data_IF_671276428447
#
_entry.id   IF_671276428447
#
_cell.length_a   1.000
_cell.length_b   1.000
_cell.length_c   1.000
_cell.angle_alpha   90.00
_cell.angle_beta   90.00
_cell.angle_gamma   90.00
#
_symmetry.space_group_name_H-M   'P 1'
#
loop_
_entity.id
_entity.type
_entity.pdbx_description
1 polymer ?
#
# COMPACT_ATOMS: atom_id res chain seq x y z
N UNK A 1 14.75 8.18 9.20
CA UNK A 1 13.42 8.02 9.79
C UNK A 1 12.13 9.78 8.95
N UNK A 2 11.60 8.91 8.33
CA UNK A 2 10.61 10.16 7.34
C UNK A 2 9.79 10.67 7.86
N UNK A 3 9.55 11.72 7.79
CA UNK A 3 8.43 12.19 8.74
C UNK A 3 8.06 13.45 7.71
N UNK A 4 6.56 13.51 7.86
CA UNK A 4 5.08 13.90 7.47
C UNK A 4 3.79 13.25 7.23
N UNK A 5 3.21 13.81 6.81
CA UNK A 5 1.52 13.56 7.14
C UNK A 5 1.19 12.14 7.04
N UNK A 6 0.18 11.84 7.24
CA UNK A 6 -0.49 10.75 6.85
C UNK A 6 -0.59 9.95 5.38
N UNK A 7 -0.46 9.54 5.19
CA UNK A 7 -0.99 8.88 3.32
C UNK A 7 0.19 9.65 2.11
N UNK A 8 1.22 10.43 2.42
CA UNK A 8 2.16 11.06 1.64
C UNK A 8 2.97 10.24 1.02
N UNK A 9 2.77 8.44 1.25
CA UNK A 9 3.49 7.43 0.81
C UNK A 9 4.96 7.48 1.05
N UNK A 10 4.99 7.85 2.54
CA UNK A 10 6.40 7.55 2.99
C UNK A 10 6.98 5.91 3.41
N UNK A 11 5.81 4.93 3.40
CA UNK A 11 5.83 3.36 3.75
C UNK A 11 6.00 3.01 2.65
N UNK A 12 5.55 3.16 1.00
CA UNK A 12 5.77 3.01 -0.12
C UNK A 12 7.14 3.21 -0.77
N UNK A 13 7.49 4.07 -0.04
CA UNK A 13 9.56 5.15 -0.67
C UNK A 13 10.07 3.64 0.01
N UNK A 14 10.01 3.65 1.16
CA UNK A 14 10.35 3.02 2.24
C UNK A 14 10.58 1.16 1.71
N UNK A 15 9.53 0.74 1.47
CA UNK A 15 9.48 -0.25 0.70
C UNK A 15 10.16 -0.74 -0.89
N UNK A 16 10.34 0.32 -1.67
CA UNK A 16 10.56 0.64 -2.75
C UNK A 16 12.06 0.40 -2.74
N UNK A 17 12.61 0.87 -1.79
CA UNK A 17 14.26 0.85 -1.44
C UNK A 17 14.58 -0.32 -0.97
N UNK A 18 13.68 -0.93 -0.02
CA UNK A 18 14.38 -2.15 0.36
C UNK A 18 14.14 -3.51 -0.46
N UNK A 19 13.40 -3.51 -1.55
CA UNK A 19 13.16 -4.28 -2.69
C UNK A 19 14.45 -4.01 -3.24
N UNK A 20 14.60 -2.99 -3.54
CA UNK A 20 16.09 -2.72 -4.63
C UNK A 20 17.05 -2.68 -3.97
N UNK A 21 17.26 -2.67 -2.54
CA UNK A 21 18.52 -3.02 -1.97
C UNK A 21 18.64 -4.26 -1.47
N UNK A 22 17.42 -5.10 -1.52
CA UNK A 22 17.44 -6.87 -1.19
C UNK A 22 17.95 -6.93 -2.37
N UNK A 23 18.03 -7.38 -3.86
CA UNK A 23 18.20 -7.21 -5.09
C UNK A 23 20.33 -7.12 -4.97
N UNK A 24 20.54 -6.19 -4.18
CA UNK A 24 21.91 -5.22 -4.77
C UNK A 24 22.71 -5.85 -3.40
N UNK A 25 22.25 -5.62 -2.16
CA UNK A 25 23.38 -5.34 -0.73
C UNK A 25 22.86 -7.12 -0.12
N UNK A 26 22.19 -8.10 -0.22
CA UNK A 26 21.68 -9.12 0.49
C UNK A 26 21.19 -8.46 1.64
N UNK A 27 20.48 -7.62 1.70
CA UNK A 27 19.57 -6.61 3.00
C UNK A 27 18.51 -7.84 3.32
N UNK A 28 18.01 -8.44 5.04
CA UNK A 28 17.06 -8.55 5.15
C UNK A 28 15.77 -7.30 6.08
N UNK A 29 15.23 -7.34 5.00
CA UNK A 29 13.79 -5.86 5.84
C UNK A 29 13.17 -6.68 6.26
N UNK A 30 13.08 -6.49 7.54
CA UNK A 30 11.72 -6.79 8.64
C UNK A 30 10.90 -5.23 8.83
N UNK A 31 9.48 -5.54 8.70
CA UNK A 31 8.87 -4.52 9.00
C UNK A 31 7.99 -4.97 9.84
N UNK A 32 7.75 -3.96 10.73
CA UNK A 32 7.52 -3.68 12.12
C UNK A 32 5.91 -2.63 12.06
N UNK A 33 4.71 -2.76 12.45
CA UNK A 33 3.87 -2.34 12.22
C UNK A 33 3.57 -1.61 14.47
N UNK A 34 3.75 -0.83 14.78
CA UNK A 34 3.16 -0.31 15.61
C UNK A 34 1.64 0.46 15.30
N UNK A 35 1.18 0.65 17.04
CA UNK A 35 0.33 0.90 17.60
C UNK A 35 -0.29 1.64 18.90
N UNK A 36 -1.11 1.86 18.81
CA UNK A 36 -0.96 2.52 20.39
C UNK A 36 -1.15 1.83 21.20
N UNK A 37 -1.61 0.00 21.58
CA UNK A 37 -1.49 -0.50 22.47
C UNK A 37 -0.36 -1.24 21.73
N UNK A 38 0.67 -0.72 21.45
CA UNK A 38 1.65 -1.92 21.11
C UNK A 38 2.74 -1.47 22.45
N UNK A 39 2.68 -2.90 23.35
CA UNK A 39 3.66 -2.53 24.46
C UNK A 39 5.20 -3.04 24.27
N UNK A 40 5.97 -2.94 25.08
CA UNK A 40 7.53 -2.79 25.14
C UNK A 40 7.90 -4.52 25.06
N UNK A 41 7.13 -5.35 25.95
CA UNK A 41 7.26 -6.85 25.59
C UNK A 41 6.73 -7.25 24.08
N UNK A 42 5.62 -6.90 23.51
CA UNK A 42 5.49 -7.04 22.05
C UNK A 42 6.62 -6.75 21.49
N UNK A 43 6.40 -5.71 21.33
CA UNK A 43 8.40 -5.16 20.63
C UNK A 43 9.22 -5.85 20.49
N UNK A 44 9.70 -6.24 21.87
CA UNK A 44 10.71 -6.97 21.75
C UNK A 44 10.73 -8.64 21.73
N UNK A 45 9.55 -9.29 21.71
CA UNK A 45 9.08 -10.15 21.06
C UNK A 45 8.96 -10.70 19.73
N UNK A 46 8.53 -9.25 18.52
CA UNK A 46 8.60 -9.45 17.38
C UNK A 46 9.84 -8.80 16.82
N UNK A 47 11.18 -8.04 17.38
CA UNK A 47 12.22 -8.14 16.93
C UNK A 47 12.62 -9.71 16.98
N UNK A 48 12.83 -10.48 18.70
CA UNK A 48 13.57 -11.52 18.88
C UNK A 48 12.66 -12.76 18.20
N UNK A 49 11.40 -12.39 17.38
CA UNK A 49 10.96 -13.62 16.59
C UNK A 49 11.68 -13.31 14.53
N UNK A 50 11.95 -12.71 14.87
CA UNK A 50 12.53 -11.96 13.28
C UNK A 50 14.48 -11.98 12.83
N UNK A 51 14.80 -11.42 14.40
CA UNK A 51 16.41 -11.30 14.36
C UNK A 51 16.41 -12.79 14.96
N UNK A 52 16.63 -13.91 13.85
CA UNK A 52 17.69 -15.02 14.63
C UNK A 52 18.67 -14.59 15.49
N UNK A 53 17.88 -14.95 16.95
CA UNK A 53 19.26 -15.04 17.72
C UNK A 53 19.77 -16.36 17.85
N UNK A 54 20.73 -16.76 17.24
CA UNK A 54 20.83 -18.29 17.60
C UNK A 54 21.97 -18.46 18.71
N UNK A 55 21.99 -19.43 19.88
CA UNK A 55 22.20 -19.86 20.83
C UNK A 55 24.06 -19.42 21.29
N UNK A 56 23.90 -19.25 22.41
CA UNK A 56 25.30 -18.66 23.06
C UNK A 56 26.48 -18.41 21.93
N UNK A 57 27.25 -17.50 21.90
CA UNK A 57 27.95 -16.69 21.08
C UNK A 57 27.78 -16.36 19.98
N UNK A 58 27.26 -15.25 19.83
CA UNK A 58 28.14 -13.85 18.95
C UNK A 58 28.19 -14.11 17.48
N UNK A 59 26.91 -14.30 16.51
CA UNK A 59 26.78 -14.51 15.12
C UNK A 59 25.42 -13.74 14.88
N UNK A 60 25.47 -13.15 13.86
CA UNK A 60 24.25 -12.49 13.26
C UNK A 60 24.13 -13.52 11.57
N UNK A 61 22.61 -13.96 12.06
CA UNK A 61 22.82 -14.88 10.50
C UNK A 61 23.77 -14.13 9.56
N UNK A 62 24.89 -15.22 8.74
CA UNK A 62 25.64 -15.10 7.91
C UNK A 62 25.32 -13.77 7.15
N UNK A 63 26.69 -12.80 7.55
CA UNK A 63 26.69 -11.40 7.28
C UNK A 63 25.87 -10.41 6.82
N UNK A 64 24.98 -10.97 6.89
CA UNK A 64 23.33 -10.24 6.39
C UNK A 64 22.96 -8.97 7.21
N UNK A 65 23.14 -8.17 6.53
CA UNK A 65 22.80 -6.60 7.67
C UNK A 65 21.07 -6.97 7.40
N UNK A 66 20.68 -6.65 8.73
CA UNK A 66 18.93 -6.80 8.95
C UNK A 66 18.73 -4.78 8.97
N UNK A 67 17.61 -4.64 8.38
CA UNK A 67 16.66 -3.35 8.60
C UNK A 67 15.65 -3.50 9.05
N UNK A 68 15.04 -2.95 9.96
CA UNK A 68 14.05 -2.79 10.76
C UNK A 68 12.80 -1.73 10.36
N UNK A 69 12.17 -1.87 9.80
CA UNK A 69 11.09 -1.17 9.34
C UNK A 69 10.09 -0.50 10.24
N UNK A 70 10.22 0.17 10.69
CA UNK A 70 9.01 0.72 11.57
C UNK A 70 7.99 1.73 11.67
N UNK A 71 6.57 1.27 10.56
CA UNK A 71 5.96 1.93 10.73
C UNK A 71 5.28 2.70 11.50
N UNK A 72 4.20 3.78 12.01
CA UNK A 72 3.62 4.14 12.52
C UNK A 72 3.95 4.70 14.12
N UNK A 73 5.76 5.14 14.29
CA UNK A 73 6.71 5.03 14.87
C UNK A 73 5.92 5.86 16.18
N UNK A 74 5.02 6.76 16.06
CA UNK A 74 4.78 7.90 17.33
C UNK A 74 3.44 7.57 17.58
N UNK A 75 3.06 6.55 17.51
CA UNK A 75 1.61 6.27 17.98
C UNK A 75 0.95 5.94 19.22
N UNK A 76 2.28 5.04 19.74
CA UNK A 76 2.12 4.91 20.90
C UNK A 76 1.81 5.40 22.20
N UNK A 77 0.62 5.01 23.30
CA UNK A 77 0.26 5.43 24.44
C UNK A 77 1.40 5.49 25.40
N UNK A 78 1.40 6.84 26.03
CA UNK A 78 2.19 7.58 26.75
C UNK A 78 2.10 6.86 28.23
N UNK A 79 3.08 6.32 29.10
CA UNK A 79 2.45 5.53 30.44
C UNK A 79 2.24 6.82 31.34
N UNK A 80 2.36 6.58 32.62
CA UNK A 80 2.05 7.66 33.79
C UNK A 80 3.01 8.54 33.99
N UNK A 81 4.54 8.44 33.38
CA UNK A 81 5.39 9.14 33.53
C UNK A 81 5.94 10.11 32.07
N UNK A 82 4.96 9.82 31.14
CA UNK A 82 5.23 10.99 29.98
C UNK A 82 6.16 9.48 29.03
N UNK A 83 6.60 8.45 29.12
CA UNK A 83 7.31 8.33 28.37
C UNK A 83 6.67 7.17 27.64
N UNK A 84 7.67 6.32 26.43
CA UNK A 84 6.66 5.15 25.36
C UNK A 84 8.01 4.47 25.58
N UNK A 85 7.35 3.32 26.07
CA UNK A 85 8.39 2.13 26.61
C UNK A 85 8.83 1.51 25.68
N UNK A 86 7.83 1.14 24.07
CA UNK A 86 8.26 0.57 23.04
C UNK A 86 9.74 1.38 22.28
N UNK A 87 9.14 2.83 22.61
CA UNK A 87 10.62 3.58 21.94
C UNK A 87 11.97 3.61 22.77
N UNK A 88 11.57 3.19 23.81
CA UNK A 88 13.16 3.37 25.15
C UNK A 88 13.96 2.47 24.53
N UNK A 89 12.81 1.26 24.69
CA UNK A 89 13.68 -0.19 23.94
C UNK A 89 14.33 -0.39 23.37
N UNK A 90 13.54 0.46 21.93
CA UNK A 90 14.62 0.86 21.06
C UNK A 90 15.66 1.56 20.90
N UNK A 91 16.00 2.64 21.66
CA UNK A 91 16.72 3.46 22.59
C UNK A 91 18.01 2.84 22.39
N UNK A 92 17.27 2.04 23.79
CA UNK A 92 18.20 0.99 24.38
C UNK A 92 18.73 -0.26 23.21
N UNK A 93 18.56 -0.71 21.97
CA UNK A 93 19.13 -1.46 21.12
C UNK A 93 19.78 -0.46 20.86
N UNK A 94 19.58 0.80 20.14
CA UNK A 94 20.83 1.34 19.09
C UNK A 94 21.52 1.75 20.13
N UNK A 95 21.51 2.11 21.30
CA UNK A 95 22.66 3.22 22.20
C UNK A 95 23.53 2.31 22.55
N UNK A 96 23.28 0.69 23.00
CA UNK A 96 23.92 0.14 23.70
C UNK A 96 23.75 -1.21 23.23
N UNK A 97 23.57 -1.48 21.84
CA UNK A 97 23.98 -2.77 21.30
C UNK A 97 23.11 -3.86 21.69
N UNK A 98 22.38 -3.82 22.44
CA UNK A 98 21.23 -5.21 22.73
C UNK A 98 20.16 -4.96 23.08
N UNK A 99 19.92 -5.90 24.02
CA UNK A 99 18.64 -6.15 24.53
C UNK A 99 18.68 -7.44 25.77
N UNK A 100 17.86 -6.92 26.75
CA UNK A 100 18.01 -7.65 27.93
C UNK A 100 17.18 -8.91 28.22
N UNK A 101 17.42 -9.88 28.20
CA UNK A 101 16.72 -10.99 28.19
C UNK A 101 15.73 -11.37 29.29
N UNK A 102 14.54 -10.93 29.71
CA UNK A 102 13.51 -10.95 31.20
C UNK A 102 13.24 -12.56 31.58
N UNK A 103 13.59 -13.59 30.58
CA UNK A 103 13.59 -14.86 31.02
C UNK A 103 15.13 -15.64 31.88
N UNK A 104 16.12 -15.25 30.67
CA UNK A 104 17.03 -16.04 31.19
C UNK A 104 18.06 -14.98 32.05
N UNK A 105 17.76 -13.09 31.99
CA UNK A 105 18.22 -12.57 33.12
C UNK A 105 19.76 -11.97 32.54
N UNK A 106 19.62 -12.10 31.08
CA UNK A 106 21.46 -12.30 30.28
C UNK A 106 20.89 -10.81 29.68
N UNK A 107 21.97 -9.99 29.14
CA UNK A 107 21.84 -9.21 27.82
C UNK A 107 22.64 -9.82 26.79
N UNK A 108 21.85 -9.40 25.40
CA UNK A 108 21.88 -9.98 24.30
C UNK A 108 22.07 -9.33 23.80
N UNK A 109 23.49 -9.29 22.53
CA UNK A 109 24.07 -8.21 21.79
C UNK A 109 23.00 -8.41 20.33
N UNK A 110 23.22 -7.45 20.23
CA UNK A 110 22.05 -7.00 18.65
C UNK A 110 23.25 -6.44 17.76
N UNK A 111 23.65 -7.18 17.25
CA UNK A 111 24.64 -7.02 15.62
C UNK A 111 23.85 -6.56 14.46
N UNK A 112 24.36 -5.61 13.53
CA UNK A 112 24.33 -5.82 12.00
C UNK A 112 22.77 -5.31 11.82
N UNK A 113 22.07 -4.63 12.71
CA UNK A 113 20.70 -3.85 13.00
C UNK A 113 20.90 -2.65 12.31
N UNK A 114 19.96 -2.22 11.65
CA UNK A 114 19.54 -0.64 11.37
C UNK A 114 18.15 -0.73 11.48
N UNK A 115 17.34 0.76 11.79
CA UNK A 115 16.78 0.75 11.95
C UNK A 115 15.93 2.25 11.04
N UNK A 116 14.86 1.94 10.53
CA UNK A 116 14.33 3.02 10.00
C UNK A 116 12.68 3.21 9.92
N UNK A 117 12.35 4.57 10.05
CA UNK A 117 10.98 4.41 11.14
C UNK A 117 10.20 5.91 10.18
N UNK A 118 8.81 5.51 10.42
CA UNK A 118 7.95 6.45 9.51
C UNK A 118 7.00 7.26 10.62
N UNK A 119 7.33 8.16 10.55
CA UNK A 119 6.65 8.80 11.79
C UNK A 119 5.70 10.21 10.74
N UNK A 120 4.58 10.32 11.39
CA UNK A 120 3.46 11.13 11.49
C UNK A 120 3.83 12.68 12.12
N UNK A 121 3.03 13.69 11.95
CA UNK A 121 2.92 15.02 12.98
C UNK A 121 2.92 14.73 14.24
N UNK A 122 3.06 15.65 15.10
CA UNK A 122 2.67 15.55 16.20
C UNK A 122 0.96 15.88 16.47
N UNK A 123 0.55 15.29 17.43
CA UNK A 123 -1.03 15.91 17.20
C UNK A 123 -1.80 14.84 16.96
N UNK A 124 -3.11 15.01 16.49
CA UNK A 124 -4.43 14.06 16.34
C UNK A 124 -4.25 12.43 16.39
N UNK A 125 -3.86 12.39 18.17
CA UNK A 125 -3.47 10.84 18.57
C UNK A 125 -2.08 10.43 18.44
N UNK A 126 -1.39 11.12 17.97
CA UNK A 126 -0.10 10.75 18.13
C UNK A 126 1.44 11.39 18.85
N UNK A 127 2.15 11.10 19.52
CA UNK A 127 2.95 11.61 20.15
C UNK A 127 4.23 12.29 19.83
N UNK A 128 4.96 12.84 20.70
CA UNK A 128 5.97 13.27 20.86
C UNK A 128 7.26 12.47 21.13
N UNK A 129 7.79 12.35 20.37
CA UNK A 129 9.13 11.17 20.31
C UNK A 129 10.56 11.92 20.79
N UNK A 130 10.91 11.21 22.14
CA UNK A 130 12.33 11.86 22.86
C UNK A 130 12.81 12.01 22.14
N UNK A 131 13.06 13.10 22.40
CA UNK A 131 14.62 13.68 21.96
C UNK A 131 16.01 13.43 21.60
N UNK A 132 16.38 12.63 23.09
CA UNK A 132 16.76 10.81 23.46
C UNK A 132 17.26 10.47 21.76
N UNK A 133 16.01 9.76 21.14
CA UNK A 133 15.39 9.06 20.29
C UNK A 133 16.10 9.82 18.60
N UNK A 134 15.50 10.80 18.53
CA UNK A 134 15.71 11.06 17.27
C UNK A 134 16.60 11.64 17.04
N UNK A 135 18.04 12.02 18.27
CA UNK A 135 19.08 12.47 17.46
C UNK A 135 19.97 11.10 16.69
N UNK A 136 19.40 9.87 17.40
CA UNK A 136 20.12 9.11 16.61
C UNK A 136 19.76 8.29 15.28
N UNK A 137 18.38 9.46 14.54
CA UNK A 137 17.85 9.30 13.49
C UNK A 137 18.30 10.45 12.48
N UNK A 138 18.92 10.18 11.33
CA UNK A 138 18.87 10.92 10.09
C UNK A 138 17.09 10.99 9.62
N UNK A 139 16.70 12.63 9.92
CA UNK A 139 15.74 13.13 9.70
C UNK A 139 15.37 12.98 8.05
N UNK A 140 14.06 12.27 7.22
CA UNK A 140 13.56 13.21 6.09
C UNK A 140 12.73 13.74 5.76
N UNK A 141 11.91 14.61 4.82
CA UNK A 141 10.90 14.91 5.26
C UNK A 141 10.04 14.89 4.09
N UNK A 142 8.76 14.27 4.24
CA UNK A 142 8.15 13.82 2.78
C UNK A 142 7.11 15.10 2.96
N UNK A 143 6.76 16.29 2.11
CA UNK A 143 5.40 17.23 1.79
C UNK A 143 5.03 15.99 1.45
N UNK A 144 3.56 17.01 1.37
CA UNK A 144 2.57 16.87 0.42
C UNK A 144 2.79 16.81 -0.98
N UNK A 145 2.64 16.16 -1.79
CA UNK A 145 3.09 16.46 -3.25
C UNK A 145 1.77 17.49 -3.81
N UNK A 146 2.78 18.48 -4.28
CA UNK A 146 1.67 19.59 -5.08
C UNK A 146 1.17 19.02 -6.15
N UNK A 147 0.14 20.12 -7.01
CA UNK A 147 -0.83 19.78 -7.70
C UNK A 147 -0.36 19.02 -8.97
N UNK A 148 0.80 20.14 -9.78
CA UNK A 148 1.70 19.53 -10.53
C UNK A 148 2.59 18.06 -10.46
N UNK A 149 2.79 17.90 -9.47
CA UNK A 149 3.56 16.45 -8.89
C UNK A 149 2.21 15.72 -9.24
N UNK A 150 1.04 15.60 -8.43
CA UNK A 150 0.64 14.32 -8.53
C UNK A 150 -0.54 14.42 -9.71
N UNK A 151 -0.83 15.71 -10.30
CA UNK A 151 -0.86 15.19 -12.15
C UNK A 151 0.06 14.22 -13.06
N UNK A 152 1.26 14.87 -12.92
CA UNK A 152 2.21 13.92 -13.29
C UNK A 152 2.49 12.83 -12.86
N UNK A 153 2.27 12.19 -11.82
CA UNK A 153 2.34 10.47 -10.97
C UNK A 153 1.55 9.94 -11.58
N UNK A 154 -0.28 10.65 -11.65
CA UNK A 154 -1.46 9.95 -11.81
C UNK A 154 -1.59 9.67 -13.83
N UNK A 155 -1.23 10.74 -14.15
CA UNK A 155 -0.96 11.02 -15.56
C UNK A 155 -0.03 9.67 -16.63
N UNK A 156 1.41 9.23 -15.33
CA UNK A 156 2.29 8.19 -15.57
C UNK A 156 1.14 7.00 -15.06
N UNK A 157 0.83 6.68 -14.45
CA UNK A 157 0.40 5.42 -14.15
C UNK A 157 -1.23 5.70 -14.88
N UNK A 158 -2.36 6.38 -14.97
CA UNK A 158 -3.44 6.26 -16.02
C UNK A 158 -2.89 5.62 -17.40
N UNK A 159 -1.79 6.79 -18.18
CA UNK A 159 -1.28 6.05 -19.42
C UNK A 159 -0.81 5.01 -19.58
N UNK A 160 0.38 4.36 -18.78
CA UNK A 160 0.67 3.24 -18.85
C UNK A 160 0.01 2.31 -18.63
N UNK A 161 -1.38 2.03 -17.71
CA UNK A 161 -2.09 1.46 -17.80
C UNK A 161 -3.19 1.39 -19.72
N UNK A 162 -3.46 2.45 -19.70
CA UNK A 162 -4.16 2.63 -21.17
C UNK A 162 -3.67 2.17 -21.89
N UNK A 163 -2.40 2.45 -21.85
CA UNK A 163 -1.39 1.75 -23.56
C UNK A 163 -1.47 0.23 -23.14
N UNK A 164 -1.69 -0.12 -22.09
CA UNK A 164 -1.76 -1.60 -22.21
C UNK A 164 -2.95 -2.07 -22.40
N UNK A 165 -3.45 -1.37 -22.55
CA UNK A 165 -5.06 -1.87 -23.17
C UNK A 165 -4.98 -1.96 -24.87
N UNK A 166 -5.84 -3.23 -25.34
CA UNK A 166 -6.03 -3.58 -26.49
C UNK A 166 -6.68 -2.45 -27.72
N UNK A 167 -7.86 -1.40 -27.15
CA UNK A 167 -8.62 -0.64 -27.63
C UNK A 167 -7.73 1.08 -26.87
N UNK A 168 -6.93 1.50 -27.05
CA UNK A 168 -6.20 2.51 -26.46
C UNK A 168 -6.55 3.77 -27.04
N UNK A 169 -6.90 3.80 -28.42
CA UNK A 169 -7.01 4.92 -29.02
C UNK A 169 -7.52 6.09 -28.38
N UNK A 170 -8.95 5.81 -28.24
CA UNK A 170 -9.15 7.50 -27.92
C UNK A 170 -9.27 7.36 -26.13
N UNK A 171 -8.77 6.01 -25.57
CA UNK A 171 -8.53 6.35 -24.33
C UNK A 171 -7.52 7.70 -24.05
N UNK A 172 -6.78 7.42 -24.49
CA UNK A 172 -5.41 8.17 -24.56
C UNK A 172 -5.56 9.65 -24.22
N UNK A 173 -6.22 10.64 -25.12
CA UNK A 173 -6.56 11.97 -25.48
C UNK A 173 -7.59 12.13 -24.30
N UNK A 174 -8.45 11.36 -23.48
CA UNK A 174 -9.11 11.84 -22.32
C UNK A 174 -8.35 11.49 -21.58
N UNK A 175 -7.76 10.52 -21.16
CA UNK A 175 -6.65 10.06 -19.86
C UNK A 175 -6.22 11.72 -18.77
N UNK A 176 -5.42 12.57 -19.89
CA UNK A 176 -4.97 13.62 -18.92
C UNK A 176 -6.44 14.49 -18.58
N UNK A 177 -7.15 14.73 -18.70
CA UNK A 177 -8.44 15.43 -18.32
C UNK A 177 -9.19 14.99 -17.04
N UNK A 178 -9.08 13.40 -17.32
CA UNK A 178 -9.70 12.35 -16.01
C UNK A 178 -8.57 12.82 -15.05
N UNK A 179 -7.68 13.19 -15.15
CA UNK A 179 -6.00 12.97 -14.04
C UNK A 179 -6.71 13.87 -13.38
N UNK A 180 -6.69 15.38 -14.28
CA UNK A 180 -6.82 16.86 -13.71
C UNK A 180 -8.30 17.41 -12.77
N UNK A 181 -9.28 16.60 -13.94
CA UNK A 181 -10.32 16.52 -13.11
C UNK A 181 -10.88 16.09 -11.39
N UNK A 182 -9.72 14.91 -11.45
CA UNK A 182 -9.55 13.93 -10.10
C UNK A 182 -8.58 14.55 -9.48
N UNK A 183 -7.83 15.15 -9.87
CA UNK A 183 -6.83 15.65 -8.72
C UNK A 183 -7.26 17.44 -8.22
N UNK A 184 -8.09 17.98 -8.80
CA UNK A 184 -8.90 19.03 -8.68
C UNK A 184 -9.75 18.63 -8.01
N UNK A 185 -11.10 17.94 -7.76
CA UNK A 185 -11.99 17.36 -7.45
C UNK A 185 -11.08 16.89 -5.61
N UNK A 186 -9.99 16.53 -5.86
CA UNK A 186 -8.87 16.08 -4.56
C UNK A 186 -8.81 17.27 -3.65
N UNK A 187 -8.03 18.14 -4.26
CA UNK A 187 -7.68 19.22 -3.68
C UNK A 187 -8.87 19.89 -3.10
N UNK A 188 -10.21 20.35 -4.15
CA UNK A 188 -11.58 21.05 -3.74
C UNK A 188 -12.12 20.08 -2.40
N UNK A 189 -12.16 18.89 -2.08
CA UNK A 189 -12.08 18.11 -0.92
C UNK A 189 -11.42 18.23 0.07
N UNK A 190 -9.87 18.69 -0.22
CA UNK A 190 -9.51 19.00 1.22
C UNK A 190 -9.46 20.50 1.46
N UNK A 191 -9.62 21.52 0.70
CA UNK A 191 -10.38 22.41 1.34
C UNK A 191 -11.64 22.80 2.08
N UNK A 192 -12.92 22.25 1.37
CA UNK A 192 -13.89 22.25 1.81
C UNK A 192 -14.40 21.40 3.13
N UNK A 193 -14.03 20.07 3.03
CA UNK A 193 -14.62 18.79 3.51
C UNK A 193 -13.56 18.92 4.76
N UNK A 194 -13.31 20.07 5.61
CA UNK A 194 -12.38 20.16 7.10
C UNK A 194 -13.21 19.09 7.84
N UNK A 195 -12.60 17.91 9.05
CA UNK A 195 -13.21 17.13 9.58
C UNK A 195 -13.11 18.49 10.88
N UNK A 196 -14.38 18.69 11.71
CA UNK A 196 -15.10 19.32 12.44
C UNK A 196 -15.32 17.80 13.49
N UNK A 197 -16.23 18.68 14.73
CA UNK A 197 -16.81 17.14 15.90
C UNK A 197 -17.51 16.48 15.34
N UNK A 198 -18.73 17.05 14.36
CA UNK A 198 -19.89 16.53 14.06
C UNK A 198 -19.65 15.73 12.45
N UNK A 199 -18.13 16.22 11.63
CA UNK A 199 -17.88 15.72 10.88
C UNK A 199 -16.45 14.77 10.73
N UNK A 200 -16.26 14.06 12.05
CA UNK A 200 -15.18 13.81 12.23
C UNK A 200 -14.53 13.13 11.38
N UNK A 201 -15.06 12.20 10.82
CA UNK A 201 -14.60 11.24 9.57
C UNK A 201 -14.42 12.05 8.00
N UNK A 202 -14.15 13.16 7.45
CA UNK A 202 -14.01 13.76 6.69
C UNK A 202 -12.28 13.89 6.73
N UNK A 203 -11.61 12.93 6.68
CA UNK A 203 -10.20 12.59 6.49
C UNK A 203 -9.47 12.40 4.91
N UNK A 204 -9.17 13.05 4.34
CA UNK A 204 -8.93 13.30 2.78
C UNK A 204 -7.77 12.92 2.99
N UNK A 205 -7.12 12.16 2.23
CA UNK A 205 -5.36 11.84 1.82
C UNK A 205 -5.22 11.50 0.59
N UNK A 206 -3.32 11.24 0.18
CA UNK A 206 -3.12 10.82 -0.95
C UNK A 206 -3.66 9.30 -1.56
N UNK A 207 -4.16 8.65 -0.61
CA UNK A 207 -5.05 6.90 -0.60
C UNK A 207 -6.07 6.69 -1.02
N UNK A 208 -6.84 8.46 -0.99
CA UNK A 208 -8.33 8.40 -1.15
C UNK A 208 -8.31 8.26 -3.08
N UNK A 209 -7.66 9.36 -3.27
CA UNK A 209 -7.12 10.02 -4.98
C UNK A 209 -6.69 8.33 -5.61
N UNK A 210 -5.40 7.48 -4.96
CA UNK A 210 -4.95 6.33 -5.31
C UNK A 210 -5.94 5.15 -5.46
N UNK A 211 -7.47 4.83 -4.44
CA UNK A 211 -8.48 4.24 -4.80
C UNK A 211 -9.18 4.36 -5.98
N UNK A 212 -9.33 5.72 -5.97
CA UNK A 212 -10.18 6.41 -7.45
C UNK A 212 -9.54 5.78 -8.48
N UNK A 213 -8.25 5.84 -9.00
CA UNK A 213 -7.42 5.61 -10.41
C UNK A 213 -7.69 3.72 -9.98
N UNK A 214 -7.25 3.07 -8.98
CA UNK A 214 -7.44 1.64 -8.58
C UNK A 214 -8.70 1.26 -9.00
N UNK A 215 -9.67 1.75 -9.06
CA UNK A 215 -10.96 1.23 -9.42
C UNK A 215 -11.23 1.41 -10.94
N UNK A 216 -10.41 2.90 -11.49
CA UNK A 216 -10.91 3.20 -13.05
C UNK A 216 -9.80 1.73 -13.49
N UNK A 217 -8.74 1.43 -12.84
CA UNK A 217 -7.98 0.04 -13.68
C UNK A 217 -8.50 -1.10 -13.12
N UNK A 218 -9.12 -1.25 -12.22
CA UNK A 218 -9.89 -2.61 -12.21
C UNK A 218 -11.08 -2.99 -13.44
N UNK A 219 -11.57 -2.06 -13.75
CA UNK A 219 -12.92 -2.33 -14.65
C UNK A 219 -12.80 -3.17 -15.85
N UNK A 220 -11.42 -3.31 -16.14
CA UNK A 220 -10.91 -4.48 -17.14
C UNK A 220 -10.88 -5.43 -16.89
N UNK A 221 -10.54 -6.24 -16.00
CA UNK A 221 -10.64 -7.29 -15.66
C UNK A 221 -11.94 -7.91 -15.34
N UNK A 222 -13.12 -7.33 -15.13
CA UNK A 222 -14.28 -7.62 -15.17
C UNK A 222 -15.14 -7.96 -16.29
N UNK A 223 -14.55 -6.79 -17.38
CA UNK A 223 -15.20 -6.74 -18.38
C UNK A 223 -14.43 -7.90 -19.14
N UNK A 224 -13.38 -8.78 -19.00
CA UNK A 224 -12.94 -9.68 -19.70
C UNK A 224 -13.32 -10.89 -19.21
N UNK A 225 -13.42 -10.35 -18.09
CA UNK A 225 -13.73 -12.05 -17.70
C UNK A 225 -15.57 -12.52 -17.60
N UNK A 226 -15.75 -10.96 -17.61
CA UNK A 226 -17.10 -11.14 -18.43
C UNK A 226 -17.74 -11.72 -19.04
N UNK A 227 -17.23 -10.89 -20.70
CA UNK A 227 -17.06 -11.34 -22.13
C UNK A 227 -16.73 -12.94 -22.26
N UNK A 228 -15.59 -12.93 -21.25
CA UNK A 228 -14.65 -14.95 -21.37
C UNK A 228 -16.16 -15.49 -21.02
N UNK A 229 -16.96 -15.43 -19.99
CA UNK A 229 -17.96 -15.81 -19.10
C UNK A 229 -19.67 -16.42 -19.67
N UNK A 230 -19.97 -14.67 -20.53
CA UNK A 230 -21.06 -14.57 -21.19
C UNK A 230 -21.21 -15.30 -22.81
N UNK A 231 -19.55 -14.79 -23.67
CA UNK A 231 -19.47 -15.19 -24.94
C UNK A 231 -19.27 -16.04 -25.63
N UNK A 232 -19.37 -17.39 -24.91
CA UNK A 232 -19.10 -18.52 -25.91
C UNK A 232 -20.46 -18.94 -26.01
N UNK A 233 -21.62 -18.47 -24.77
CA UNK A 233 -22.46 -19.08 -24.91
C UNK A 233 -23.85 -17.94 -25.61
N UNK A 234 -23.83 -17.01 -25.68
CA UNK A 234 -24.46 -15.82 -26.14
C UNK A 234 -24.56 -15.89 -27.94
N UNK A 235 -23.12 -16.27 -28.03
CA UNK A 235 -22.67 -16.16 -29.82
C UNK A 235 -23.20 -17.86 -29.99
N UNK A 236 -23.36 -18.75 -29.48
CA UNK A 236 -24.12 -20.35 -30.09
C UNK A 236 -25.19 -20.38 -29.81
N UNK A 237 -26.02 -18.93 -28.99
CA UNK A 237 -27.43 -19.22 -29.09
C UNK A 237 -27.89 -18.72 -30.15
N UNK A 238 -27.58 -17.45 -30.80
CA UNK A 238 -27.56 -16.13 -31.52
C UNK A 238 -27.72 -17.17 -32.70
N UNK A 239 -26.59 -18.06 -33.06
CA UNK A 239 -26.22 -18.75 -34.49
C UNK A 239 -27.19 -19.71 -33.98
N UNK A 240 -27.82 -20.39 -33.16
CA UNK A 240 -28.87 -21.40 -33.52
C UNK A 240 -30.37 -21.60 -33.39
N UNK A 241 -30.39 -19.79 -33.24
CA UNK A 241 -31.62 -18.91 -33.09
C UNK A 241 -31.71 -18.77 -34.99
N UNK A 242 -30.70 -18.54 -35.26
CA UNK A 242 -30.90 -17.76 -37.17
C UNK A 242 -30.84 -19.16 -37.52
N UNK A 243 -30.10 -20.28 -37.73
CA UNK A 243 -29.72 -22.05 -38.12
C UNK A 243 -31.68 -22.27 -37.56
N UNK A 244 -32.34 -22.37 -36.71
CA UNK A 244 -33.55 -22.65 -37.05
C UNK A 244 -34.81 -21.83 -37.27
N UNK A 245 -34.43 -20.64 -37.79
CA UNK A 245 -35.18 -19.37 -38.45
C UNK A 245 -34.65 -20.26 -39.85
N UNK A 246 -34.36 -20.42 -40.40
CA UNK A 246 -33.69 -20.73 -41.88
C UNK A 246 -34.26 -21.88 -42.10
N UNK A 247 -34.13 -23.28 -41.20
CA UNK A 247 -34.61 -24.37 -41.31
C UNK A 247 -35.96 -24.44 -41.24
N UNK A 248 -37.02 -23.66 -40.62
CA UNK A 248 -38.51 -23.43 -40.56
C UNK A 248 -38.53 -22.61 -42.15
N UNK A 249 -38.20 -21.84 -42.64
CA UNK A 249 -38.09 -21.32 -43.82
C UNK A 249 -38.23 -22.25 -44.97
N UNK A 250 -37.33 -23.11 -44.74
CA UNK A 250 -36.99 -24.02 -45.76
C UNK A 250 -37.99 -25.00 -46.27
N UNK A 251 -38.72 -25.22 -44.44
CA UNK A 251 -39.94 -26.70 -44.48
C UNK A 251 -41.10 -25.77 -45.10
N UNK A 252 -41.50 -24.74 -45.22
CA UNK A 252 -42.28 -23.98 -45.43
C UNK A 252 -42.44 -24.04 -47.39
N UNK A 253 -41.08 -23.59 -47.57
CA UNK A 253 -41.55 -23.65 -49.45
C UNK A 253 -41.21 -25.39 -49.79
N UNK A 254 -40.68 -25.87 -49.05
CA UNK A 254 -40.98 -27.69 -49.70
C UNK A 254 -42.57 -27.88 -49.59
N UNK A 255 -43.03 -27.76 -48.32
CA UNK A 255 -44.74 -27.97 -48.23
C UNK A 255 -45.78 -27.35 -49.28
N UNK A 256 -45.26 -25.95 -49.83
CA UNK A 256 -45.69 -25.59 -50.99
C UNK A 256 -45.88 -26.34 -52.38
N UNK A 257 -44.97 -27.28 -52.81
CA UNK A 257 -44.80 -27.96 -54.37
C UNK A 257 -45.67 -29.27 -54.19
N UNK A 258 -46.20 -29.69 -53.04
CA UNK A 258 -47.29 -30.77 -53.86
C UNK A 258 -48.90 -30.29 -53.53
N UNK A 259 -48.71 -30.11 -55.00
CA UNK A 259 -50.05 -30.07 -55.73
C UNK A 259 -50.54 -31.18 -56.22
N UNK A 260 -52.01 -31.35 -55.53
CA UNK A 260 -52.97 -32.52 -56.22
C UNK A 260 -52.85 -32.87 -57.50
N UNK A 261 -53.19 -34.08 -57.67
CA UNK A 261 -53.68 -34.65 -59.21
C UNK A 261 -54.80 -35.35 -58.67
#
# INVERSE_FOLDING_TARGET
>A
MYFGETGVGKSVIAYDLFERTRQTKARLSVIINFSAQTSARRTQTMIESKILFKGDHNTTPLRQQVVLFIDDFNTQVLDTFGSQPPLELLRQMLYIGGLYDRTQLVFKNVKEVSIVAACGFFGCGRNKVSQRLTVQFIQLFDPQPNEKYLVRIFNSILMRYICALPFAGGMKEIAPLIVKTSVDLYQFSLAELIPISSYSHYVFNLRDLSKVFQGIMQYDIMFEKKVVKEGPFELEYRQAKDDKAKAGKKKQYDQSKQFPL
#
